data_IF_611576653030
#
_entry.id   IF_611576653030
#
_cell.length_a   1.000
_cell.length_b   1.000
_cell.length_c   1.000
_cell.angle_alpha   90.00
_cell.angle_beta   90.00
_cell.angle_gamma   90.00
#
_symmetry.space_group_name_H-M   'P 1'
#
loop_
_entity.id
_entity.type
_entity.pdbx_description
1 polymer ?
#
# COMPACT_ATOMS: atom_id res chain seq x y z
N UNK A 1 72.99 -12.15 38.87
CA UNK A 1 73.03 -11.43 40.19
C UNK A 1 72.03 -10.18 40.50
N UNK A 2 71.24 -9.96 41.23
CA UNK A 2 70.90 -10.77 42.92
C UNK A 2 69.76 -10.48 43.12
N UNK A 3 69.04 -10.81 43.58
CA UNK A 3 67.75 -11.08 44.21
C UNK A 3 67.17 -10.79 45.62
N UNK A 4 66.41 -9.83 46.31
CA UNK A 4 66.00 -10.60 47.76
C UNK A 4 64.44 -9.37 47.79
N UNK A 5 63.58 -9.13 48.59
CA UNK A 5 62.80 -10.08 48.53
C UNK A 5 61.54 -9.79 50.00
N UNK A 6 60.74 -10.17 49.88
CA UNK A 6 59.67 -9.00 51.14
C UNK A 6 58.17 -9.75 50.74
N UNK A 7 57.57 -11.11 51.15
CA UNK A 7 56.14 -11.14 51.26
C UNK A 7 55.43 -10.77 52.61
N UNK A 8 54.11 -10.33 52.84
CA UNK A 8 53.16 -9.67 53.56
C UNK A 8 52.87 -9.97 54.72
N UNK A 9 51.81 -9.40 55.06
CA UNK A 9 50.55 -10.41 55.76
C UNK A 9 49.21 -8.84 55.66
N UNK A 10 48.07 -10.10 54.96
CA UNK A 10 46.91 -9.72 55.54
C UNK A 10 46.15 -8.57 56.04
N UNK A 11 45.14 -8.12 55.09
CA UNK A 11 43.99 -7.11 56.10
C UNK A 11 42.59 -7.50 55.06
N UNK A 12 41.38 -8.10 55.62
CA UNK A 12 40.35 -7.97 54.70
C UNK A 12 39.53 -6.69 54.65
N UNK A 13 38.93 -6.20 54.02
CA UNK A 13 37.46 -5.80 53.85
C UNK A 13 37.40 -5.53 52.38
N UNK A 14 36.39 -5.77 51.85
CA UNK A 14 35.15 -5.40 51.06
C UNK A 14 33.89 -4.65 51.58
N UNK A 15 33.49 -3.61 51.31
CA UNK A 15 31.88 -3.39 51.50
C UNK A 15 32.23 -3.19 49.73
N UNK A 16 30.65 -3.96 49.39
CA UNK A 16 29.92 -3.63 48.20
C UNK A 16 29.19 -1.99 48.05
N UNK A 17 30.11 -1.99 46.84
CA UNK A 17 29.33 0.04 46.88
C UNK A 17 28.62 -0.10 45.77
N UNK A 18 27.59 -1.10 46.02
CA UNK A 18 26.50 -0.39 44.86
C UNK A 18 26.15 0.64 44.44
N UNK A 19 27.19 1.38 43.86
CA UNK A 19 26.92 2.64 43.05
C UNK A 19 26.42 2.58 41.91
N UNK A 20 24.80 3.10 41.64
CA UNK A 20 23.87 3.52 40.95
C UNK A 20 23.60 3.34 39.51
N UNK A 21 23.54 2.35 39.44
CA UNK A 21 23.58 1.62 37.85
C UNK A 21 22.12 3.44 37.17
N UNK A 22 22.90 4.06 36.82
CA UNK A 22 21.78 5.04 36.23
C UNK A 22 20.71 5.10 36.10
N UNK A 23 19.50 5.84 36.77
CA UNK A 23 18.44 5.74 36.42
C UNK A 23 18.02 6.95 36.00
N UNK A 24 18.88 8.10 35.57
CA UNK A 24 19.27 9.13 35.06
C UNK A 24 18.91 8.68 33.24
N UNK A 25 19.71 7.61 32.70
CA UNK A 25 19.21 7.67 31.58
C UNK A 25 18.06 6.92 31.20
N UNK A 26 17.35 6.45 31.75
CA UNK A 26 15.81 5.81 31.34
C UNK A 26 14.74 6.81 31.51
N UNK A 27 15.07 7.83 32.54
CA UNK A 27 14.11 8.76 32.89
C UNK A 27 14.09 10.27 31.16
N UNK A 28 15.06 10.30 30.85
CA UNK A 28 15.62 10.92 29.27
C UNK A 28 15.20 10.20 27.99
N UNK A 29 15.03 8.91 28.18
CA UNK A 29 13.97 8.56 26.93
C UNK A 29 13.14 8.26 27.06
N UNK A 30 12.61 8.15 28.01
CA UNK A 30 10.79 7.83 28.31
C UNK A 30 10.60 9.74 27.91
N UNK A 31 10.65 10.60 28.23
CA UNK A 31 10.87 11.82 28.21
C UNK A 31 10.77 12.08 27.55
N UNK A 32 11.58 11.81 26.29
CA UNK A 32 11.68 12.26 24.73
C UNK A 32 10.78 11.60 23.46
N UNK A 33 10.25 10.17 24.05
CA UNK A 33 9.76 9.57 23.28
C UNK A 33 8.37 9.92 23.70
N UNK A 34 7.91 10.98 24.96
CA UNK A 34 6.77 11.64 25.23
C UNK A 34 6.66 13.06 24.78
N UNK A 35 7.42 13.10 24.26
CA UNK A 35 7.61 15.08 23.95
C UNK A 35 6.66 15.04 22.16
N UNK A 36 5.89 15.91 22.07
CA UNK A 36 5.22 16.29 21.36
C UNK A 36 6.16 16.41 19.92
N UNK A 37 6.29 15.97 18.63
CA UNK A 37 7.14 15.78 17.48
C UNK A 37 6.83 17.69 16.65
N UNK A 38 7.87 17.91 16.61
CA UNK A 38 7.90 19.64 16.14
C UNK A 38 7.05 19.80 14.91
N UNK A 39 6.97 20.73 14.86
CA UNK A 39 5.68 20.87 13.48
C UNK A 39 6.55 20.13 11.97
N UNK A 40 8.14 20.49 11.93
CA UNK A 40 8.59 20.06 10.73
C UNK A 40 8.21 18.50 10.85
N UNK A 41 8.62 18.03 11.59
CA UNK A 41 8.87 16.29 11.63
C UNK A 41 7.36 15.49 11.45
N UNK A 42 6.03 16.37 11.75
CA UNK A 42 4.65 16.27 11.70
C UNK A 42 4.72 16.12 10.44
N UNK A 43 4.85 17.37 9.48
CA UNK A 43 4.89 17.92 8.06
C UNK A 43 5.53 16.81 7.08
N UNK A 44 6.56 16.18 7.78
CA UNK A 44 7.51 15.46 7.34
C UNK A 44 6.97 14.27 7.24
N UNK A 45 5.98 13.67 8.14
CA UNK A 45 5.53 12.11 8.25
C UNK A 45 4.45 12.37 7.36
N UNK A 46 3.88 13.73 7.42
CA UNK A 46 2.04 14.01 6.06
C UNK A 46 2.49 13.79 5.70
N UNK A 47 3.86 14.65 4.35
CA UNK A 47 4.36 14.03 3.27
C UNK A 47 4.55 12.68 2.70
N UNK A 48 5.36 12.03 3.56
CA UNK A 48 5.40 10.52 3.65
C UNK A 48 4.60 9.89 3.21
N UNK A 49 3.29 9.86 4.16
CA UNK A 49 2.09 9.10 4.36
C UNK A 49 1.31 9.72 2.79
N UNK A 50 1.10 11.30 2.36
CA UNK A 50 0.56 11.54 1.14
C UNK A 50 1.43 10.98 -0.26
N UNK A 51 2.72 10.73 -0.16
CA UNK A 51 3.00 9.79 -1.33
C UNK A 51 3.06 8.24 -1.54
N UNK A 52 2.81 8.03 0.02
CA UNK A 52 2.39 6.50 0.19
C UNK A 52 1.48 6.10 -0.54
N UNK A 53 0.11 6.87 -0.02
CA UNK A 53 -1.20 7.47 -0.49
C UNK A 53 -1.52 7.60 -1.99
N UNK A 54 -0.27 8.57 -2.19
CA UNK A 54 -0.67 8.32 -4.11
C UNK A 54 -0.01 7.22 -4.54
N UNK A 55 1.21 6.20 -4.07
CA UNK A 55 1.61 5.18 -4.60
C UNK A 55 0.18 4.41 -4.78
N UNK A 56 0.01 4.12 -3.56
CA UNK A 56 -1.07 2.52 -3.48
C UNK A 56 -2.28 3.02 -3.93
N UNK A 57 -2.66 4.67 -4.80
CA UNK A 57 -3.79 5.34 -5.46
C UNK A 57 -3.34 4.74 -6.87
N UNK A 58 -2.21 4.80 -7.28
CA UNK A 58 -1.53 4.27 -8.81
C UNK A 58 -1.79 3.03 -9.04
N UNK A 59 -1.34 2.19 -7.82
CA UNK A 59 -1.14 0.35 -8.03
C UNK A 59 -2.68 0.38 -7.90
N UNK A 60 -3.77 0.79 -7.53
CA UNK A 60 -5.08 0.57 -7.13
C UNK A 60 -5.98 0.97 -9.13
N UNK A 61 -5.52 1.91 -9.04
CA UNK A 61 -6.15 2.31 -10.65
C UNK A 61 -5.85 1.63 -11.66
N UNK A 62 -4.17 1.53 -11.89
CA UNK A 62 -3.67 0.26 -12.75
C UNK A 62 -4.28 -0.76 -12.73
N UNK A 63 -4.11 -1.56 -11.53
CA UNK A 63 -5.18 -2.76 -11.66
C UNK A 63 -6.27 -3.31 -11.78
N UNK A 64 -7.02 -1.93 -11.60
CA UNK A 64 -8.38 -1.50 -11.78
C UNK A 64 -8.41 -1.47 -13.57
N UNK A 65 -7.72 -0.88 -13.86
CA UNK A 65 -7.60 -0.31 -15.71
C UNK A 65 -7.33 -1.57 -16.46
N UNK A 66 -6.18 -2.58 -15.84
CA UNK A 66 -5.85 -3.81 -16.23
C UNK A 66 -7.06 -4.90 -16.58
N UNK A 67 -7.52 -5.08 -15.15
CA UNK A 67 -8.55 -5.94 -15.42
C UNK A 67 -9.67 -5.80 -16.01
N UNK A 68 -10.05 -4.49 -16.02
CA UNK A 68 -11.71 -3.87 -16.54
C UNK A 68 -10.72 -4.35 -18.85
N UNK A 69 -9.68 -3.79 -19.16
CA UNK A 69 -9.21 -3.89 -20.33
C UNK A 69 -9.26 -5.47 -20.61
N UNK A 70 -8.77 -6.57 -19.57
CA UNK A 70 -8.49 -8.03 -19.61
C UNK A 70 -10.44 -8.40 -20.29
N UNK A 71 -11.33 -8.13 -19.20
CA UNK A 71 -12.59 -8.33 -19.79
C UNK A 71 -13.10 -8.05 -20.63
N UNK A 72 -12.97 -6.34 -21.43
CA UNK A 72 -13.11 -6.21 -23.12
C UNK A 72 -12.43 -6.91 -23.48
N UNK A 73 -11.09 -7.34 -23.47
CA UNK A 73 -9.87 -8.11 -25.34
C UNK A 73 -11.08 -9.42 -24.78
N UNK A 74 -11.32 -10.23 -23.58
CA UNK A 74 -11.73 -11.60 -23.61
C UNK A 74 -13.44 -11.16 -24.67
N UNK A 75 -13.88 -10.39 -24.30
CA UNK A 75 -15.02 -10.34 -25.00
C UNK A 75 -14.84 -10.27 -26.40
N UNK A 76 -13.81 -9.13 -27.09
CA UNK A 76 -13.65 -9.05 -28.00
C UNK A 76 -13.24 -10.43 -28.82
N UNK A 77 -12.00 -10.76 -28.22
CA UNK A 77 -11.37 -12.37 -28.48
C UNK A 77 -12.96 -13.41 -29.01
N UNK A 78 -13.88 -13.33 -27.68
CA UNK A 78 -15.04 -14.27 -28.50
C UNK A 78 -16.06 -13.73 -29.54
N UNK A 79 -16.36 -12.85 -29.47
CA UNK A 79 -16.60 -12.62 -30.69
C UNK A 79 -16.36 -12.25 -32.13
N UNK A 80 -14.19 -12.46 -31.87
CA UNK A 80 -13.98 -12.19 -33.25
C UNK A 80 -13.67 -13.83 -33.48
N UNK A 81 -14.15 -15.05 -32.73
CA UNK A 81 -13.99 -16.53 -32.85
C UNK A 81 -15.54 -17.32 -33.15
N UNK A 82 -15.69 -16.74 -32.23
CA UNK A 82 -17.16 -17.33 -32.41
C UNK A 82 -18.28 -16.65 -33.83
N UNK A 83 -18.96 -17.19 -34.70
CA UNK A 83 -19.53 -17.56 -35.58
C UNK A 83 -21.26 -16.89 -34.69
N UNK A 84 -21.60 -15.49 -34.95
CA UNK A 84 -23.00 -15.42 -34.01
C UNK A 84 -23.62 -15.38 -35.03
N UNK A 85 -24.45 -15.10 -34.56
CA UNK A 85 -26.05 -14.73 -35.84
C UNK A 85 -26.24 -13.29 -35.36
N UNK A 86 -26.59 -12.90 -36.73
CA UNK A 86 -26.59 -11.69 -36.99
C UNK A 86 -27.54 -10.39 -36.16
N UNK A 87 -28.63 -11.19 -35.23
CA UNK A 87 -29.60 -10.84 -34.74
C UNK A 87 -28.96 -10.24 -33.21
N UNK A 88 -27.75 -11.41 -32.99
CA UNK A 88 -27.17 -11.43 -31.21
C UNK A 88 -26.44 -10.57 -31.19
N UNK A 89 -25.20 -10.31 -32.53
CA UNK A 89 -24.39 -9.21 -32.84
C UNK A 89 -25.43 -7.54 -32.68
N UNK A 90 -26.57 -7.52 -33.34
CA UNK A 90 -27.06 -6.74 -32.93
C UNK A 90 -27.84 -5.91 -32.19
N UNK A 91 -28.25 -7.00 -31.18
CA UNK A 91 -28.23 -6.70 -29.87
C UNK A 91 -27.12 -6.53 -28.97
N UNK A 92 -26.14 -6.79 -29.21
CA UNK A 92 -25.40 -6.51 -28.35
C UNK A 92 -24.61 -5.06 -28.66
N UNK A 93 -24.97 -5.09 -30.25
CA UNK A 93 -24.35 -3.57 -30.78
C UNK A 93 -25.08 -2.47 -29.98
N UNK A 94 -26.44 -2.59 -30.22
CA UNK A 94 -27.59 -2.04 -29.52
C UNK A 94 -26.51 -1.36 -27.77
N UNK A 95 -26.89 -2.35 -27.24
CA UNK A 95 -26.04 -2.17 -25.96
C UNK A 95 -24.98 -1.39 -25.41
N UNK A 96 -24.09 -1.65 -26.29
CA UNK A 96 -22.76 -0.71 -26.47
C UNK A 96 -22.89 0.57 -26.92
N UNK A 97 -23.33 0.85 -27.78
CA UNK A 97 -24.52 2.22 -28.01
C UNK A 97 -25.10 3.31 -27.60
N UNK A 98 -25.76 2.24 -26.67
CA UNK A 98 -26.75 3.00 -25.62
C UNK A 98 -26.02 3.73 -24.67
N UNK A 99 -24.65 3.08 -24.16
CA UNK A 99 -23.52 3.87 -23.48
C UNK A 99 -23.79 5.62 -23.43
N UNK A 100 -23.88 6.15 -22.73
CA UNK A 100 -23.91 7.72 -22.72
C UNK A 100 -22.55 7.91 -21.94
N UNK A 101 -21.67 7.97 -22.13
CA UNK A 101 -20.50 8.58 -20.84
C UNK A 101 -19.69 9.98 -21.48
N UNK A 102 -18.85 10.57 -20.81
CA UNK A 102 -18.68 11.89 -21.49
C UNK A 102 -17.01 12.14 -20.34
N UNK A 103 -15.95 11.26 -21.48
CA UNK A 103 -14.79 10.72 -20.94
C UNK A 103 -13.37 11.98 -20.50
N UNK A 104 -13.72 12.99 -20.57
CA UNK A 104 -12.99 13.96 -19.95
C UNK A 104 -13.65 14.74 -18.66
N UNK A 105 -14.63 14.20 -18.28
CA UNK A 105 -15.12 14.29 -16.62
C UNK A 105 -14.31 13.55 -15.85
N UNK A 106 -13.50 12.13 -16.34
CA UNK A 106 -13.03 11.29 -15.41
C UNK A 106 -14.10 10.86 -14.02
N UNK A 107 -15.64 10.86 -14.48
CA UNK A 107 -16.65 10.15 -13.72
C UNK A 107 -16.25 8.60 -12.89
N UNK A 108 -16.30 8.75 -11.79
CA UNK A 108 -16.33 7.12 -11.10
C UNK A 108 -17.54 6.29 -11.92
N UNK A 109 -18.74 7.07 -11.84
CA UNK A 109 -20.12 6.33 -12.10
C UNK A 109 -20.11 5.78 -13.78
N UNK A 110 -19.05 6.72 -14.64
CA UNK A 110 -18.96 6.23 -15.98
C UNK A 110 -18.12 4.77 -16.20
N UNK A 111 -16.99 4.40 -15.43
CA UNK A 111 -16.29 3.17 -15.17
C UNK A 111 -17.07 2.49 -15.20
N UNK A 112 -18.07 2.71 -14.04
CA UNK A 112 -19.15 1.36 -13.71
C UNK A 112 -20.03 1.04 -14.64
N UNK A 113 -20.45 2.02 -15.68
CA UNK A 113 -21.29 1.70 -16.74
C UNK A 113 -20.74 1.02 -17.74
N UNK A 114 -19.10 1.58 -18.17
CA UNK A 114 -18.31 0.89 -18.93
C UNK A 114 -18.42 -0.84 -18.81
N UNK A 115 -18.61 -1.32 -17.24
CA UNK A 115 -18.04 -2.78 -17.22
C UNK A 115 -19.49 -3.01 -16.32
N UNK A 116 -20.25 -2.51 -15.97
CA UNK A 116 -21.83 -2.98 -16.72
C UNK A 116 -22.22 -3.43 -18.14
N UNK A 117 -21.73 -2.53 -19.06
CA UNK A 117 -21.79 -3.25 -20.43
C UNK A 117 -20.83 -3.99 -21.28
N UNK A 118 -19.74 -4.28 -20.55
CA UNK A 118 -18.99 -5.42 -21.19
C UNK A 118 -19.60 -6.51 -20.54
N UNK A 119 -20.74 -7.14 -19.32
CA UNK A 119 -20.77 -7.50 -18.59
C UNK A 119 -21.97 -7.99 -19.08
N UNK A 120 -22.98 -6.96 -19.47
CA UNK A 120 -24.03 -7.27 -20.62
C UNK A 120 -24.12 -8.05 -21.67
N UNK A 121 -23.15 -7.63 -22.43
CA UNK A 121 -22.68 -8.56 -23.70
C UNK A 121 -21.91 -9.75 -23.46
N UNK A 122 -21.16 -9.77 -22.14
CA UNK A 122 -20.65 -11.31 -21.79
C UNK A 122 -21.70 -12.14 -21.39
N UNK A 123 -22.84 -11.62 -20.91
CA UNK A 123 -24.19 -12.45 -21.06
C UNK A 123 -25.18 -12.98 -21.84
N UNK A 124 -24.92 -11.72 -22.95
CA UNK A 124 -25.95 -12.05 -24.20
C UNK A 124 -24.35 -13.14 -24.98
N UNK A 125 -23.40 -13.35 -24.85
CA UNK A 125 -22.34 -14.40 -25.22
C UNK A 125 -22.67 -15.80 -25.19
N UNK A 126 -23.31 -15.80 -23.80
CA UNK A 126 -23.17 -17.02 -23.00
C UNK A 126 -22.39 -17.68 -22.30
N UNK A 127 -21.62 -16.26 -21.68
CA UNK A 127 -20.42 -16.56 -20.52
C UNK A 127 -21.14 -16.12 -18.90
#
# INVERSE_FOLDING_TARGET
>A
MAAAKGKPPAGKTSPAGSGSASTAGKKTVAAALARKPSRKVVKDMLLLELRRLRAMFTEIAERYVADAEGGMAAVIETVERKSLPAARLDGMLRIVRGLSIKPRKGRRKDLARIEKVVASVRKELGE
#
